data_IF_842820859304
#
_entry.id   IF_842820859304
#
_cell.length_a   1.000
_cell.length_b   1.000
_cell.length_c   1.000
_cell.angle_alpha   90.00
_cell.angle_beta   90.00
_cell.angle_gamma   90.00
#
_symmetry.space_group_name_H-M   'P 1'
#
loop_
_entity.id
_entity.type
_entity.pdbx_description
1 polymer ?
#
# COMPACT_ATOMS: atom_id res chain seq x y z
N UNK A 1 -14.18 20.94 -38.48
CA UNK A 1 -14.81 21.05 -37.28
C UNK A 1 -14.20 20.46 -36.44
N UNK A 2 -13.78 20.24 -35.18
CA UNK A 2 -13.54 19.45 -34.05
C UNK A 2 -14.47 19.11 -33.19
N UNK A 3 -14.84 17.52 -32.53
CA UNK A 3 -15.24 17.43 -31.16
C UNK A 3 -14.43 17.15 -30.21
N UNK A 4 -14.15 18.31 -29.66
CA UNK A 4 -13.73 18.20 -28.07
C UNK A 4 -13.83 17.05 -27.48
N UNK A 5 -13.29 15.71 -27.50
CA UNK A 5 -13.66 14.82 -26.62
C UNK A 5 -13.81 15.44 -25.19
N UNK A 6 -14.86 15.31 -24.24
CA UNK A 6 -14.95 16.00 -23.31
C UNK A 6 -14.31 15.40 -22.02
N UNK A 7 -13.08 15.16 -21.69
CA UNK A 7 -12.30 14.93 -20.58
C UNK A 7 -13.22 14.60 -19.26
N UNK A 8 -13.45 13.59 -18.91
CA UNK A 8 -14.49 13.24 -17.72
C UNK A 8 -13.73 13.76 -16.64
N UNK A 9 -14.35 15.23 -16.00
CA UNK A 9 -13.95 15.80 -14.91
C UNK A 9 -13.51 14.77 -13.54
N UNK A 10 -14.30 13.63 -13.40
CA UNK A 10 -14.25 12.58 -12.30
C UNK A 10 -12.75 12.10 -12.23
N UNK A 11 -13.12 11.13 -13.98
CA UNK A 11 -11.43 10.32 -14.41
C UNK A 11 -10.29 11.33 -13.93
N UNK A 12 -10.68 12.58 -14.19
CA UNK A 12 -9.62 13.53 -13.89
C UNK A 12 -9.33 13.55 -12.57
N UNK A 13 -9.96 13.60 -11.32
CA UNK A 13 -10.30 13.94 -9.96
C UNK A 13 -9.70 12.41 -9.30
N UNK A 14 -9.76 11.24 -9.89
CA UNK A 14 -9.13 10.27 -9.19
C UNK A 14 -7.65 9.96 -9.61
N UNK A 15 -7.52 10.23 -10.99
CA UNK A 15 -6.38 9.99 -11.50
C UNK A 15 -5.71 11.72 -10.49
N UNK A 16 -5.98 12.67 -10.11
CA UNK A 16 -5.32 13.58 -9.13
C UNK A 16 -5.72 13.62 -7.72
N UNK A 17 -6.27 12.62 -7.36
CA UNK A 17 -6.31 12.40 -5.62
C UNK A 17 -5.52 10.97 -5.61
N UNK A 18 -5.13 9.98 -6.82
CA UNK A 18 -4.29 9.16 -6.84
C UNK A 18 -2.94 9.50 -6.89
N UNK A 19 -2.79 10.64 -7.55
CA UNK A 19 -1.46 11.51 -7.73
C UNK A 19 -0.99 11.90 -6.43
N UNK A 20 -1.81 12.78 -5.69
CA UNK A 20 -1.66 13.56 -5.05
C UNK A 20 -1.36 12.70 -3.26
N UNK A 21 -2.05 11.42 -3.37
CA UNK A 21 -1.73 10.46 -2.52
C UNK A 21 -0.22 10.18 -2.86
N UNK A 22 -0.17 9.48 -3.95
CA UNK A 22 1.07 9.40 -4.30
C UNK A 22 2.52 10.15 -3.75
N UNK A 23 1.85 11.63 -4.54
CA UNK A 23 2.96 12.35 -3.98
C UNK A 23 3.15 12.83 -2.72
N UNK A 24 2.06 12.47 -1.59
CA UNK A 24 2.19 12.63 -0.51
C UNK A 24 2.82 11.65 0.32
N UNK A 25 2.81 10.36 0.15
CA UNK A 25 3.36 9.21 0.07
C UNK A 25 5.18 9.54 -0.18
N UNK A 26 5.20 9.94 -1.35
CA UNK A 26 6.42 10.39 -1.49
C UNK A 26 7.31 11.37 -1.20
N UNK A 27 6.74 12.27 -0.11
CA UNK A 27 6.89 13.62 0.15
C UNK A 27 7.15 12.87 2.05
N UNK A 28 6.36 12.05 2.30
CA UNK A 28 6.69 11.41 3.80
C UNK A 28 7.73 10.69 3.84
N UNK A 29 8.20 9.77 2.42
CA UNK A 29 9.23 8.65 2.60
C UNK A 29 10.39 9.70 1.97
N UNK A 30 10.54 10.89 1.29
CA UNK A 30 11.52 10.85 1.26
C UNK A 30 12.36 12.02 2.49
N UNK A 31 10.97 12.52 3.21
CA UNK A 31 11.47 13.44 4.47
C UNK A 31 12.35 12.44 5.69
N UNK A 32 11.83 11.29 4.92
CA UNK A 32 12.07 9.74 6.35
C UNK A 32 13.48 10.23 5.41
N UNK A 33 13.99 9.60 4.14
CA UNK A 33 15.33 8.88 3.71
C UNK A 33 16.20 10.20 3.60
N UNK A 34 15.78 11.32 3.43
CA UNK A 34 17.08 12.49 3.55
C UNK A 34 17.38 12.85 5.35
N UNK A 35 16.37 12.87 6.39
CA UNK A 35 17.11 13.16 7.56
C UNK A 35 18.14 12.24 8.43
N UNK A 36 18.44 10.83 8.00
CA UNK A 36 18.76 9.96 8.71
C UNK A 36 20.24 9.78 8.37
N UNK A 37 20.42 10.16 7.35
CA UNK A 37 21.88 9.16 6.33
C UNK A 37 23.73 10.22 6.01
N UNK A 38 23.04 11.49 6.70
CA UNK A 38 24.30 12.39 6.07
C UNK A 38 25.48 12.29 7.46
N UNK A 39 24.70 12.60 8.37
CA UNK A 39 25.37 12.57 9.86
C UNK A 39 25.91 11.34 10.46
N UNK A 40 25.66 10.24 10.25
CA UNK A 40 26.40 8.94 10.51
C UNK A 40 27.00 8.72 9.87
N UNK A 41 27.25 8.89 8.42
CA UNK A 41 28.11 7.92 7.48
C UNK A 41 29.45 8.65 7.91
N UNK A 42 29.46 9.31 8.10
CA UNK A 42 31.10 9.84 8.38
C UNK A 42 31.72 9.66 9.86
N UNK A 43 30.78 8.97 10.95
CA UNK A 43 31.12 8.30 11.81
C UNK A 43 31.41 7.12 12.04
N UNK A 44 30.86 6.42 10.98
CA UNK A 44 30.66 4.78 11.12
C UNK A 44 32.13 4.09 10.20
N UNK A 45 32.99 4.97 9.84
CA UNK A 45 34.08 4.48 9.40
C UNK A 45 35.17 4.38 10.20
N UNK A 46 35.19 3.43 10.82
CA UNK A 46 35.62 3.20 12.32
C UNK A 46 36.38 1.78 12.13
N UNK A 47 37.51 1.40 11.35
CA UNK A 47 37.41 0.35 11.40
C UNK A 47 37.72 -0.33 12.30
N UNK A 48 37.63 -1.47 12.52
CA UNK A 48 37.97 -3.18 13.08
C UNK A 48 36.66 -4.24 13.31
N UNK A 49 37.34 -5.57 13.40
CA UNK A 49 37.45 -6.25 12.51
C UNK A 49 36.71 -7.85 13.61
N UNK A 50 36.11 -8.76 12.19
CA UNK A 50 35.84 -9.96 12.35
C UNK A 50 34.80 -10.90 13.75
N UNK A 51 33.83 -11.35 12.93
CA UNK A 51 33.90 -13.27 13.48
C UNK A 51 32.64 -13.89 13.40
N UNK A 52 32.04 -14.74 13.03
CA UNK A 52 30.85 -16.05 13.35
C UNK A 52 29.93 -15.97 13.75
N UNK A 53 28.77 -16.22 13.92
CA UNK A 53 27.83 -17.27 14.34
C UNK A 53 26.72 -17.46 13.82
N UNK A 54 26.73 -19.14 12.49
CA UNK A 54 25.62 -19.51 12.63
C UNK A 54 24.71 -20.03 13.91
N UNK A 55 23.13 -19.73 13.45
CA UNK A 55 22.72 -20.30 15.01
C UNK A 55 21.30 -19.92 14.30
N UNK A 56 20.42 -20.95 13.69
CA UNK A 56 18.45 -21.24 13.87
C UNK A 56 18.14 -20.47 14.20
N UNK A 57 17.39 -19.66 14.01
CA UNK A 57 15.85 -19.59 14.65
C UNK A 57 15.19 -19.94 13.20
N UNK A 58 14.01 -20.78 12.78
CA UNK A 58 13.22 -20.92 12.01
C UNK A 58 12.00 -19.91 12.15
N UNK A 59 12.00 -18.94 11.17
CA UNK A 59 11.00 -18.03 11.23
C UNK A 59 10.06 -18.74 10.91
N UNK A 60 9.27 -18.27 12.27
CA UNK A 60 7.81 -18.24 12.26
C UNK A 60 7.31 -17.39 11.21
N UNK A 61 7.19 -17.53 9.78
CA UNK A 61 6.49 -16.70 8.75
C UNK A 61 5.01 -16.74 9.25
N UNK A 62 4.37 -16.38 10.28
CA UNK A 62 3.17 -15.87 10.35
C UNK A 62 2.55 -15.58 8.82
N UNK A 63 1.68 -16.59 8.49
CA UNK A 63 0.83 -17.09 8.08
C UNK A 63 -0.23 -15.75 8.04
N UNK A 64 0.26 -14.90 7.30
CA UNK A 64 -0.82 -13.40 7.31
C UNK A 64 -2.03 -13.96 6.36
N UNK A 65 -3.08 -14.21 6.75
CA UNK A 65 -4.15 -14.84 5.53
C UNK A 65 -4.18 -13.88 4.52
N UNK A 66 -3.47 -12.74 4.53
CA UNK A 66 -3.94 -11.92 3.19
C UNK A 66 -3.02 -12.03 1.91
N UNK A 67 -4.34 -12.29 0.53
CA UNK A 67 -3.35 -12.55 -0.77
C UNK A 67 -2.21 -11.61 -0.69
N UNK A 68 -0.92 -12.52 -0.81
CA UNK A 68 0.14 -11.52 -1.58
C UNK A 68 0.07 -10.35 -2.86
N UNK A 69 0.44 -9.32 -3.22
CA UNK A 69 0.56 -8.91 -4.30
C UNK A 69 1.34 -9.80 -5.53
N UNK A 70 2.19 -10.42 -5.13
CA UNK A 70 2.27 -12.23 -6.35
C UNK A 70 1.16 -12.99 -6.35
N UNK A 71 0.62 -13.23 -6.00
CA UNK A 71 -0.83 -14.25 -5.89
C UNK A 71 -1.88 -13.09 -6.71
N UNK A 72 -1.70 -12.24 -6.38
CA UNK A 72 -2.68 -11.36 -6.67
C UNK A 72 -2.06 -10.93 -8.43
N UNK A 73 -1.20 -10.66 -9.25
CA UNK A 73 -0.05 -10.25 -10.19
C UNK A 73 -0.84 -11.74 -11.10
N UNK A 74 -0.59 -12.95 -10.39
CA UNK A 74 -0.49 -14.12 -11.49
C UNK A 74 -1.70 -14.20 -11.58
N UNK A 75 -3.17 -14.06 -10.25
CA UNK A 75 -4.35 -14.16 -10.33
C UNK A 75 -5.41 -13.68 -11.65
N UNK A 76 -4.17 -12.21 -12.05
CA UNK A 76 -4.89 -11.21 -13.37
C UNK A 76 -4.37 -11.78 -14.28
N UNK A 77 -3.30 -12.54 -14.61
CA UNK A 77 -2.54 -12.77 -15.49
C UNK A 77 -3.42 -13.87 -16.70
N UNK A 78 -3.87 -12.52 -18.09
CA UNK A 78 -4.21 -13.22 -19.19
C UNK A 78 -5.71 -12.58 -19.04
N UNK A 79 -5.96 -12.14 -18.31
CA UNK A 79 -7.88 -11.62 -17.78
C UNK A 79 -7.63 -10.33 -18.47
N UNK A 80 -8.44 -9.61 -19.14
CA UNK A 80 -8.82 -8.54 -19.58
C UNK A 80 -10.07 -7.75 -19.91
N UNK A 81 -10.31 -6.52 -19.79
CA UNK A 81 -11.67 -6.04 -19.69
C UNK A 81 -12.58 -6.67 -18.62
N UNK A 82 -13.84 -6.60 -18.76
CA UNK A 82 -14.72 -6.71 -17.55
C UNK A 82 -14.04 -7.86 -16.88
N UNK A 83 -13.51 -9.32 -17.34
CA UNK A 83 -13.25 -9.80 -16.73
C UNK A 83 -12.50 -9.84 -15.44
N UNK A 84 -11.21 -8.85 -16.07
CA UNK A 84 -9.64 -8.41 -15.15
C UNK A 84 -10.60 -6.97 -14.51
N UNK A 85 -11.49 -6.51 -14.54
CA UNK A 85 -12.09 -5.76 -13.59
C UNK A 85 -12.73 -6.29 -12.29
N UNK A 86 -13.39 -7.20 -12.56
CA UNK A 86 -13.90 -8.08 -11.61
C UNK A 86 -12.99 -8.38 -11.01
N UNK A 87 -12.05 -9.36 -11.49
CA UNK A 87 -11.20 -10.09 -11.03
C UNK A 87 -10.24 -9.04 -9.70
N UNK A 88 -9.95 -8.08 -10.28
CA UNK A 88 -9.25 -6.85 -9.44
C UNK A 88 -9.61 -5.86 -8.51
N UNK A 89 -11.11 -6.03 -8.58
CA UNK A 89 -11.57 -5.54 -7.74
C UNK A 89 -12.08 -6.41 -6.17
N UNK A 90 -12.56 -7.92 -6.55
CA UNK A 90 -12.30 -8.86 -5.50
C UNK A 90 -11.39 -8.96 -4.89
N UNK A 91 -9.85 -8.91 -5.58
CA UNK A 91 -8.49 -9.03 -4.69
C UNK A 91 -8.59 -7.96 -4.44
N UNK A 92 -8.32 -6.85 -4.64
CA UNK A 92 -7.98 -5.26 -4.00
C UNK A 92 -9.02 -5.51 -2.95
N UNK A 93 -10.62 -5.54 -2.59
CA UNK A 93 -11.37 -5.43 -1.77
C UNK A 93 -10.53 -6.45 -0.18
N UNK A 94 -9.89 -7.98 -0.59
CA UNK A 94 -9.31 -8.72 0.10
C UNK A 94 -8.64 -8.12 1.09
N UNK A 95 -7.77 -7.47 0.10
CA UNK A 95 -6.06 -7.43 0.26
C UNK A 95 -6.13 -5.95 1.04
N UNK A 96 -7.33 -5.19 1.06
CA UNK A 96 -7.67 -3.80 1.94
C UNK A 96 -7.92 -4.38 2.86
N UNK A 97 -8.81 -5.38 3.10
CA UNK A 97 -8.99 -6.13 4.51
C UNK A 97 -7.87 -6.11 5.19
N UNK A 98 -6.96 -7.01 4.37
CA UNK A 98 -5.89 -7.65 5.42
C UNK A 98 -4.83 -6.90 5.70
N UNK A 99 -4.72 -5.72 5.20
CA UNK A 99 -4.33 -4.09 5.38
C UNK A 99 -4.86 -3.47 6.60
N UNK A 100 -6.54 -3.12 6.68
CA UNK A 100 -7.08 -2.65 8.27
C UNK A 100 -6.75 -3.46 9.25
N UNK A 101 -6.84 -5.08 8.76
CA UNK A 101 -6.59 -6.27 10.10
C UNK A 101 -5.08 -5.97 10.86
N UNK A 102 -4.06 -5.89 9.48
CA UNK A 102 -2.57 -5.27 10.24
C UNK A 102 -2.32 -4.01 10.52
N UNK A 103 -3.26 -3.04 10.06
CA UNK A 103 -3.10 -1.50 11.12
C UNK A 103 -3.97 -1.34 12.16
N UNK A 104 -5.24 -2.07 12.62
CA UNK A 104 -6.09 -1.96 13.98
C UNK A 104 -5.26 -2.67 15.29
N UNK A 105 -3.96 -2.89 14.99
CA UNK A 105 -2.88 -3.78 16.58
C UNK A 105 -2.20 -2.37 16.09
N UNK A 106 -1.24 -2.26 15.19
CA UNK A 106 -0.69 -0.87 15.41
C UNK A 106 -1.08 0.53 15.98
N UNK A 107 -2.47 1.03 15.70
CA UNK A 107 -3.05 2.09 16.17
C UNK A 107 -3.35 1.93 17.57
N UNK A 108 -3.22 0.89 18.15
CA UNK A 108 -3.74 0.60 19.53
C UNK A 108 -2.51 0.69 20.25
N UNK A 109 -1.54 0.00 19.92
CA UNK A 109 -0.63 -0.66 20.48
C UNK A 109 0.69 -0.02 20.10
N UNK A 110 1.05 0.16 19.27
CA UNK A 110 2.61 1.16 18.59
C UNK A 110 2.74 2.25 19.58
N UNK A 111 4.04 2.37 20.01
CA UNK A 111 4.86 3.25 21.12
C UNK A 111 4.75 4.84 20.62
N UNK A 112 4.90 5.32 19.63
CA UNK A 112 5.41 6.30 18.62
C UNK A 112 3.79 6.30 18.06
N UNK A 113 3.50 7.88 18.56
CA UNK A 113 2.22 8.27 18.11
C UNK A 113 2.28 8.28 16.60
N UNK A 114 3.13 8.89 15.87
CA UNK A 114 3.48 8.80 14.91
C UNK A 114 2.74 7.77 13.74
N UNK A 115 3.26 6.61 14.40
CA UNK A 115 3.06 5.24 14.10
C UNK A 115 1.11 5.25 13.67
N UNK A 116 1.00 5.32 15.61
CA UNK A 116 -0.75 5.23 15.62
C UNK A 116 -1.73 6.08 14.33
N UNK A 117 -1.18 7.31 14.13
CA UNK A 117 -1.58 8.11 13.30
C UNK A 117 -1.68 7.72 11.64
N UNK A 118 -0.33 7.21 11.60
CA UNK A 118 -0.10 6.24 10.09
C UNK A 118 -0.97 5.46 9.40
N UNK A 119 -1.45 4.52 10.91
CA UNK A 119 -2.76 3.30 10.97
C UNK A 119 -3.95 3.83 11.18
N UNK A 120 -3.83 5.01 11.83
CA UNK A 120 -5.32 5.61 11.52
C UNK A 120 -5.89 5.71 10.07
N UNK A 121 -4.80 6.34 9.52
CA UNK A 121 -4.89 7.14 7.82
C UNK A 121 -5.04 5.59 6.99
N UNK A 122 -4.43 4.99 7.27
CA UNK A 122 -4.38 3.63 6.34
C UNK A 122 -5.81 2.85 6.52
N UNK A 123 -6.50 2.76 7.52
CA UNK A 123 -7.64 1.96 7.97
C UNK A 123 -8.18 3.22 7.53
N UNK A 124 -8.99 4.70 7.71
CA UNK A 124 -9.63 5.40 6.68
C UNK A 124 -9.82 5.48 5.24
N UNK A 125 -8.54 5.24 4.41
CA UNK A 125 -8.39 5.55 3.63
C UNK A 125 -9.01 4.35 2.75
N UNK A 126 -8.40 3.13 3.00
CA UNK A 126 -8.53 1.51 2.62
C UNK A 126 -10.06 0.94 2.21
N UNK A 127 -10.95 1.75 4.28
CA UNK A 127 -12.10 1.42 4.39
C UNK A 127 -12.96 2.38 2.99
N UNK A 128 -12.45 3.70 2.81
CA UNK A 128 -13.29 4.35 1.57
C UNK A 128 -13.02 3.67 0.49
N UNK A 129 -11.93 3.40 0.22
CA UNK A 129 -11.73 2.78 -1.46
C UNK A 129 -12.38 0.96 -1.71
N UNK A 130 -12.55 0.37 -0.41
CA UNK A 130 -13.25 -0.55 -0.49
C UNK A 130 -14.86 -0.32 -0.78
N UNK A 131 -15.60 0.97 0.12
CA UNK A 131 -16.81 1.34 -0.48
C UNK A 131 -16.68 1.50 -1.92
N UNK A 132 -15.49 2.76 -2.27
CA UNK A 132 -15.57 2.69 -3.88
C UNK A 132 -15.53 1.33 -4.79
N UNK A 133 -15.46 0.16 -4.20
CA UNK A 133 -14.63 -0.83 -4.80
C UNK A 133 -16.60 -1.42 -5.30
N UNK A 134 -16.68 -1.48 -3.87
CA UNK A 134 -18.18 -2.50 -3.77
C UNK A 134 -19.20 -1.61 -4.73
N UNK A 135 -18.87 -0.08 -4.49
CA UNK A 135 -20.00 0.43 -5.43
C UNK A 135 -19.73 0.50 -6.91
N UNK A 136 -18.40 0.19 -7.13
CA UNK A 136 -18.25 -0.45 -8.51
C UNK A 136 -18.51 -1.97 -9.19
N UNK A 137 -18.77 -2.55 -8.40
CA UNK A 137 -19.30 -3.78 -8.24
C UNK A 137 -20.46 -3.96 -8.82
N UNK A 138 -21.38 -3.07 -7.76
CA UNK A 138 -23.06 -2.34 -8.22
C UNK A 138 -23.30 -1.88 -9.46
N UNK A 139 -22.57 -0.81 -9.85
CA UNK A 139 -22.40 -0.08 -10.85
C UNK A 139 -22.49 -0.69 -12.13
N UNK A 140 -21.37 -1.25 -11.96
CA UNK A 140 -21.17 -2.35 -13.66
C UNK A 140 -21.27 -4.11 -13.53
N UNK A 141 -22.20 -4.19 -12.40
CA UNK A 141 -23.19 -5.42 -12.01
C UNK A 141 -22.14 -6.88 -12.26
N UNK A 142 -21.25 -7.10 -11.03
CA UNK A 142 -20.57 -7.69 -11.17
C UNK A 142 -20.93 -8.70 -9.87
#
# INVERSE_FOLDING_TARGET
MAKEKSINQQSILFGIIGLLLGIVLALLFVRSAVNDNMAGMMRMMGIRQNQEMMGASGGMMMEHEGLGMQDMVEALKGKTGAEFDKTFIDLMIEHHRGAIDMANPAKTNAERQEVKDLAGDIISAQTQEIEMMRKWQQDWGY
#
